data_IF_352826542890
#
_entry.id   IF_352826542890
#
_cell.length_a   1.000
_cell.length_b   1.000
_cell.length_c   1.000
_cell.angle_alpha   90.00
_cell.angle_beta   90.00
_cell.angle_gamma   90.00
#
_symmetry.space_group_name_H-M   'P 1'
#
loop_
_entity.id
_entity.type
_entity.pdbx_description
1 polymer ?
#
# COMPACT_ATOMS: atom_id res chain seq x y z
N UNK A 1 6.11 27.74 56.42
CA UNK A 1 5.43 28.49 55.27
C UNK A 1 5.22 27.62 54.21
N UNK A 2 3.99 26.72 54.21
CA UNK A 2 3.73 26.21 52.63
C UNK A 2 3.18 27.17 51.74
N UNK A 3 4.17 28.01 50.66
CA UNK A 3 4.10 28.12 49.90
C UNK A 3 3.15 27.38 48.35
N UNK A 4 2.37 27.35 48.44
CA UNK A 4 1.50 26.44 47.06
C UNK A 4 1.82 27.96 46.21
N UNK A 5 1.67 27.48 45.21
CA UNK A 5 2.10 28.37 43.68
C UNK A 5 1.13 29.26 43.71
N UNK A 6 1.16 30.07 43.19
CA UNK A 6 0.12 31.30 42.64
C UNK A 6 -0.91 30.37 41.72
N UNK A 7 -2.13 30.72 41.21
CA UNK A 7 -2.80 30.36 39.90
C UNK A 7 -1.67 30.80 38.78
N UNK A 8 -1.40 31.86 38.95
CA UNK A 8 -0.52 32.64 37.93
C UNK A 8 0.85 31.47 37.23
N UNK A 9 1.24 30.85 38.78
CA UNK A 9 2.62 29.98 38.29
C UNK A 9 2.44 28.71 37.71
N UNK A 10 0.98 28.09 37.74
CA UNK A 10 0.58 26.95 37.40
C UNK A 10 0.57 27.36 35.85
N UNK A 11 -0.37 28.06 35.76
CA UNK A 11 -0.62 28.66 33.91
C UNK A 11 0.48 29.01 33.59
N UNK A 12 1.58 29.70 34.10
CA UNK A 12 2.64 29.89 33.54
C UNK A 12 4.06 28.57 32.88
N UNK A 13 3.67 27.61 34.21
CA UNK A 13 4.57 26.52 33.76
C UNK A 13 3.47 25.46 32.73
N UNK A 14 2.46 25.71 32.77
CA UNK A 14 1.12 24.85 31.77
C UNK A 14 1.47 25.37 30.30
N UNK A 15 1.67 26.69 29.84
CA UNK A 15 1.68 27.11 28.76
C UNK A 15 3.37 26.96 28.74
N UNK A 16 4.30 26.75 28.99
CA UNK A 16 5.80 26.98 29.07
C UNK A 16 6.06 25.56 28.52
N UNK A 17 4.85 24.52 29.28
CA UNK A 17 5.30 22.72 29.03
C UNK A 17 4.73 22.73 27.67
N UNK A 18 3.50 23.15 27.49
CA UNK A 18 2.85 23.32 26.36
C UNK A 18 3.91 23.66 24.92
N UNK A 19 4.53 25.13 25.24
CA UNK A 19 5.42 25.23 23.67
C UNK A 19 6.27 24.38 23.76
N UNK A 20 6.96 23.82 24.82
CA UNK A 20 8.16 22.76 24.88
C UNK A 20 7.46 21.86 23.76
N UNK A 21 6.46 21.17 24.03
CA UNK A 21 5.81 19.60 23.45
C UNK A 21 5.63 20.57 21.78
N UNK A 22 4.99 21.74 22.17
CA UNK A 22 4.80 22.04 20.15
C UNK A 22 6.15 22.04 19.69
N UNK A 23 7.46 22.98 20.09
CA UNK A 23 8.62 22.58 19.84
C UNK A 23 9.57 21.72 19.43
N UNK A 24 9.16 20.26 20.43
CA UNK A 24 9.42 19.14 20.15
C UNK A 24 8.84 18.24 18.49
N UNK A 25 7.35 18.85 18.77
CA UNK A 25 6.78 17.93 17.22
C UNK A 25 7.31 18.35 16.34
N UNK A 26 7.13 20.00 15.97
CA UNK A 26 7.56 20.63 14.68
C UNK A 26 9.34 20.57 14.87
N UNK A 27 10.24 20.24 15.74
CA UNK A 27 11.51 19.83 15.39
C UNK A 27 11.52 18.27 14.84
N UNK A 28 10.53 17.46 15.48
CA UNK A 28 10.83 15.85 14.59
C UNK A 28 10.10 15.95 13.27
N UNK A 29 8.84 16.67 13.46
CA UNK A 29 8.44 16.74 12.17
C UNK A 29 9.54 17.66 10.46
N UNK A 30 10.18 18.59 11.68
CA UNK A 30 11.22 19.28 10.67
C UNK A 30 12.06 17.84 9.87
N UNK A 31 13.13 17.28 11.12
CA UNK A 31 13.99 16.68 10.97
C UNK A 31 12.96 15.05 10.20
N UNK A 32 12.20 14.46 10.57
CA UNK A 32 12.00 13.82 9.26
C UNK A 32 11.33 14.31 7.85
N UNK A 33 10.97 15.50 7.75
CA UNK A 33 10.68 16.39 6.30
C UNK A 33 12.16 16.39 6.02
N UNK A 34 13.19 16.94 6.70
CA UNK A 34 14.29 17.26 6.20
C UNK A 34 15.47 15.85 6.03
N UNK A 35 15.05 14.72 5.87
CA UNK A 35 16.07 13.56 6.10
C UNK A 35 14.93 13.32 4.58
N UNK A 36 13.40 13.35 4.35
CA UNK A 36 13.21 12.58 2.96
C UNK A 36 13.11 13.44 2.15
N UNK A 37 13.88 15.09 2.28
CA UNK A 37 14.13 15.60 1.37
C UNK A 37 15.68 15.74 1.00
N UNK A 38 16.49 15.48 1.84
CA UNK A 38 17.96 14.93 1.79
C UNK A 38 18.07 13.60 0.75
N UNK A 39 17.48 12.48 1.31
CA UNK A 39 17.13 11.26 0.89
C UNK A 39 17.27 11.17 -0.90
N UNK A 40 15.80 11.76 -1.06
CA UNK A 40 15.24 12.30 -1.88
C UNK A 40 16.36 13.35 -3.22
N UNK A 41 16.81 13.98 -2.63
CA UNK A 41 18.14 14.67 -3.73
C UNK A 41 19.62 14.02 -3.51
N UNK A 42 19.71 13.13 -2.50
CA UNK A 42 20.72 12.54 -2.71
C UNK A 42 20.73 11.34 -3.75
N UNK A 43 19.69 10.76 -3.79
CA UNK A 43 18.94 10.17 -4.84
C UNK A 43 18.94 10.32 -5.84
N UNK A 44 18.75 11.64 -6.41
CA UNK A 44 18.63 11.96 -7.98
C UNK A 44 20.09 12.91 -8.20
N UNK A 45 21.03 12.94 -7.48
CA UNK A 45 22.48 13.33 -7.55
C UNK A 45 23.04 12.17 -8.41
N UNK A 46 22.89 11.14 -7.22
CA UNK A 46 23.60 9.92 -7.71
C UNK A 46 23.34 9.48 -8.75
N UNK A 47 21.79 9.05 -9.21
CA UNK A 47 21.29 8.80 -10.20
C UNK A 47 21.51 9.68 -11.16
N UNK A 48 21.56 10.74 -11.04
CA UNK A 48 22.22 11.86 -12.51
C UNK A 48 23.85 11.54 -13.10
N UNK A 49 24.62 10.90 -11.76
CA UNK A 49 25.75 10.48 -11.80
C UNK A 49 25.98 9.08 -12.55
N UNK A 50 24.76 7.96 -12.34
CA UNK A 50 25.21 7.01 -12.08
C UNK A 50 24.39 6.71 -13.63
N UNK A 51 23.39 7.08 -14.27
CA UNK A 51 22.70 7.05 -15.55
C UNK A 51 23.18 7.28 -16.95
N UNK A 52 24.20 8.31 -16.60
CA UNK A 52 25.48 8.72 -17.85
C UNK A 52 26.70 7.55 -18.05
N UNK A 53 27.12 6.92 -16.37
CA UNK A 53 28.15 6.07 -16.45
C UNK A 53 27.86 4.53 -16.61
N UNK A 54 26.78 4.11 -16.47
CA UNK A 54 26.44 2.50 -16.52
C UNK A 54 25.23 1.84 -17.70
N UNK A 55 24.61 3.15 -18.29
CA UNK A 55 23.55 2.27 -18.94
C UNK A 55 22.27 1.40 -18.17
N UNK A 56 21.64 1.79 -16.99
CA UNK A 56 21.11 0.87 -16.13
C UNK A 56 19.68 0.65 -17.17
N UNK A 57 19.62 -0.61 -16.52
CA UNK A 57 18.04 -1.33 -17.16
C UNK A 57 16.82 -0.94 -16.85
N UNK A 58 16.30 -0.72 -17.60
CA UNK A 58 14.62 -0.37 -17.40
C UNK A 58 13.98 -0.30 -16.39
N UNK A 59 14.57 -1.20 -15.24
CA UNK A 59 13.89 -1.25 -14.06
C UNK A 59 14.83 -1.92 -13.21
N UNK A 60 16.13 -1.07 -12.80
CA UNK A 60 17.13 -0.99 -11.75
C UNK A 60 16.52 -1.22 -10.19
N UNK A 61 17.36 -2.07 -9.26
CA UNK A 61 16.98 -2.05 -8.02
C UNK A 61 16.36 -0.51 -7.69
N UNK A 62 17.57 0.63 -8.24
CA UNK A 62 17.21 1.72 -7.63
C UNK A 62 16.01 2.61 -7.68
N UNK A 63 15.25 2.36 -9.07
CA UNK A 63 14.04 3.17 -9.76
C UNK A 63 13.01 2.20 -8.88
N UNK A 64 12.83 1.03 -8.28
CA UNK A 64 12.05 0.05 -7.57
C UNK A 64 11.89 0.69 -6.34
N UNK A 65 13.43 1.30 -5.35
CA UNK A 65 13.16 1.91 -4.34
C UNK A 65 12.93 3.14 -4.64
N UNK A 66 13.78 3.85 -4.98
CA UNK A 66 12.66 5.28 -5.31
C UNK A 66 11.30 5.92 -5.40
N UNK A 67 10.91 4.89 -6.75
CA UNK A 67 9.36 4.78 -6.55
C UNK A 67 8.37 3.58 -5.57
N UNK A 68 8.99 2.94 -4.59
CA UNK A 68 8.97 2.59 -2.57
C UNK A 68 8.19 3.91 -2.23
N UNK A 69 9.89 4.88 -1.82
CA UNK A 69 9.18 5.74 -0.86
C UNK A 69 8.60 6.71 -1.80
N UNK A 70 8.73 7.36 -2.79
CA UNK A 70 8.23 8.46 -3.52
C UNK A 70 6.81 8.33 -4.02
N UNK A 71 6.05 7.51 -4.35
CA UNK A 71 4.94 6.93 -4.99
C UNK A 71 4.11 6.10 -3.97
N UNK A 72 4.48 4.93 -3.94
CA UNK A 72 3.70 3.72 -3.08
C UNK A 72 3.37 3.42 -2.09
N UNK A 73 4.62 4.33 -1.36
CA UNK A 73 4.49 4.22 0.36
C UNK A 73 3.71 5.71 1.05
N UNK A 74 3.54 6.54 0.52
CA UNK A 74 2.53 8.02 0.36
C UNK A 74 0.92 7.14 -0.43
N UNK A 75 0.88 6.86 -1.03
CA UNK A 75 -0.27 6.24 -1.13
C UNK A 75 -0.93 4.79 -0.62
N UNK A 76 0.21 4.19 0.45
CA UNK A 76 0.08 3.23 0.89
C UNK A 76 -0.59 3.31 2.15
N UNK A 77 -0.36 4.70 2.46
CA UNK A 77 -0.69 5.65 3.88
C UNK A 77 -2.38 5.77 3.53
N UNK A 78 -2.35 6.79 2.79
CA UNK A 78 -3.89 6.78 2.28
C UNK A 78 -4.56 5.39 2.15
N UNK A 79 -4.34 4.22 1.20
CA UNK A 79 -5.04 3.11 1.25
C UNK A 79 -5.31 2.27 3.22
N UNK A 80 -3.98 2.43 3.69
CA UNK A 80 -4.53 2.18 5.28
C UNK A 80 -5.33 3.08 5.77
N UNK A 81 -5.29 3.99 5.65
CA UNK A 81 -6.17 4.97 6.57
C UNK A 81 -7.76 4.84 5.59
N UNK A 82 -8.01 4.70 4.53
CA UNK A 82 -9.10 4.12 3.86
C UNK A 82 -9.49 3.60 4.64
N UNK A 83 -8.98 2.41 4.76
CA UNK A 83 -9.44 0.93 5.55
C UNK A 83 -9.80 0.82 6.99
N UNK A 84 -9.22 1.65 7.68
CA UNK A 84 -9.21 2.08 9.31
C UNK A 84 -10.72 2.49 9.34
N UNK A 85 -10.43 4.04 8.30
CA UNK A 85 -12.19 4.86 8.78
C UNK A 85 -13.67 4.30 7.86
N UNK A 86 -13.08 3.05 6.85
CA UNK A 86 -14.33 2.40 6.41
C UNK A 86 -14.80 1.41 7.96
N UNK A 87 -13.79 1.06 8.34
CA UNK A 87 -13.98 -0.44 9.77
C UNK A 87 -14.81 0.54 10.59
N UNK A 88 -13.95 2.27 11.42
CA UNK A 88 -14.65 2.66 12.08
C UNK A 88 -16.15 3.10 11.86
N UNK A 89 -16.54 3.76 10.27
CA UNK A 89 -17.49 4.14 10.28
C UNK A 89 -18.73 2.11 10.01
N UNK A 90 -18.55 1.28 9.69
CA UNK A 90 -19.40 -0.08 9.88
C UNK A 90 -19.75 -0.35 11.62
N UNK A 91 -18.75 0.14 11.97
CA UNK A 91 -18.47 -0.11 13.58
C UNK A 91 -19.14 0.40 14.38
N UNK A 92 -18.71 1.82 14.24
CA UNK A 92 -19.23 3.08 15.19
C UNK A 92 -20.30 3.88 14.97
N UNK A 93 -21.62 3.60 15.29
CA UNK A 93 -22.90 4.37 15.28
C UNK A 93 -23.10 5.80 15.17
N UNK A 94 -21.87 6.45 15.85
CA UNK A 94 -22.09 7.56 16.76
C UNK A 94 -20.78 8.55 16.08
N UNK A 95 -20.41 8.06 15.04
CA UNK A 95 -19.05 8.95 14.62
C UNK A 95 -19.77 10.17 13.24
N UNK A 96 -19.19 10.94 13.82
CA UNK A 96 -19.67 11.96 12.67
C UNK A 96 -19.00 11.65 10.89
N UNK A 97 -19.75 10.60 10.15
CA UNK A 97 -19.58 10.30 8.99
C UNK A 97 -19.29 11.33 7.93
N UNK A 98 -19.74 12.57 7.95
CA UNK A 98 -19.72 13.74 6.94
C UNK A 98 -18.03 14.16 7.68
N UNK A 99 -17.62 14.36 8.88
CA UNK A 99 -16.24 14.49 8.45
C UNK A 99 -15.28 13.88 8.67
N UNK A 100 -15.89 12.39 8.94
CA UNK A 100 -14.80 10.84 8.57
C UNK A 100 -14.55 11.37 6.93
N UNK A 101 -15.64 10.86 6.24
CA UNK A 101 -15.31 11.47 4.51
C UNK A 101 -14.83 12.84 4.71
N UNK A 102 -14.64 13.77 4.72
CA UNK A 102 -14.11 15.23 4.54
C UNK A 102 -12.40 14.99 4.98
N UNK A 103 -12.15 14.08 5.96
CA UNK A 103 -10.95 13.61 6.42
C UNK A 103 -10.35 12.84 5.58
N UNK A 104 -11.45 11.70 4.99
CA UNK A 104 -10.58 11.04 3.84
C UNK A 104 -10.29 11.52 2.56
N UNK A 105 -11.02 12.40 2.13
CA UNK A 105 -11.23 13.21 0.89
C UNK A 105 -9.91 14.27 0.93
N UNK A 106 -9.62 14.72 1.88
CA UNK A 106 -8.66 15.98 2.48
C UNK A 106 -7.38 15.02 2.03
N UNK A 107 -7.62 13.70 2.61
CA UNK A 107 -5.88 12.98 2.53
C UNK A 107 -5.73 12.29 1.06
N UNK A 108 -6.85 11.88 0.10
CA UNK A 108 -6.95 12.02 -0.96
C UNK A 108 -6.00 12.90 -1.60
N UNK A 109 -6.48 13.94 -1.53
CA UNK A 109 -6.23 14.93 -2.14
C UNK A 109 -4.52 15.28 -1.34
N UNK A 110 -4.22 15.41 -0.61
CA UNK A 110 -3.23 15.54 0.03
C UNK A 110 -1.77 14.97 -0.93
N UNK A 111 -2.37 13.59 -0.59
CA UNK A 111 -1.26 12.71 -1.33
C UNK A 111 -1.00 12.73 -2.90
N UNK A 112 -2.25 13.10 -4.05
CA UNK A 112 -2.25 13.94 -4.87
C UNK A 112 -1.52 14.54 -5.46
N UNK A 113 -1.74 15.49 -4.54
CA UNK A 113 -0.83 16.83 -4.63
C UNK A 113 0.81 16.71 -4.61
N UNK A 114 0.90 15.30 -3.60
CA UNK A 114 2.57 15.06 -3.08
C UNK A 114 2.91 14.28 -3.99
N UNK A 115 2.28 13.29 -5.11
CA UNK A 115 2.41 12.52 -6.38
C UNK A 115 2.47 13.55 -7.79
N UNK A 116 1.68 14.50 -7.75
CA UNK A 116 1.59 14.94 -9.18
C UNK A 116 3.01 15.31 -9.64
N UNK A 117 3.74 16.02 -9.11
CA UNK A 117 4.66 16.55 -9.22
C UNK A 117 6.21 15.20 -9.13
N UNK A 118 5.79 14.82 -9.33
CA UNK A 118 6.85 13.17 -9.11
C UNK A 118 6.68 12.79 -10.48
N UNK A 119 8.05 12.19 -10.90
CA UNK A 119 8.06 11.68 -11.92
C UNK A 119 8.87 10.07 -12.08
N UNK A 120 9.01 9.35 -13.23
CA UNK A 120 9.51 8.12 -12.91
C UNK A 120 10.72 8.12 -14.33
N UNK A 121 11.72 7.89 -14.59
CA UNK A 121 12.55 7.75 -15.73
C UNK A 121 11.54 7.39 -16.75
N UNK A 122 11.54 7.59 -18.56
CA UNK A 122 11.24 7.10 -19.08
C UNK A 122 11.58 5.98 -19.97
N UNK A 123 12.91 5.02 -19.53
CA UNK A 123 13.02 4.19 -19.37
C UNK A 123 12.28 2.86 -18.54
N UNK A 124 11.59 3.44 -17.67
CA UNK A 124 10.54 2.28 -16.91
C UNK A 124 9.02 2.78 -17.00
N UNK A 125 8.70 2.43 -18.29
CA UNK A 125 7.15 2.65 -18.37
C UNK A 125 6.14 2.70 -17.04
N UNK A 126 5.98 0.91 -17.15
CA UNK A 126 5.52 0.47 -15.85
C UNK A 126 5.59 0.79 -14.63
N UNK A 127 6.68 1.64 -14.20
CA UNK A 127 6.68 2.38 -12.81
C UNK A 127 6.02 3.92 -13.45
N UNK A 128 5.82 4.79 -14.76
CA UNK A 128 5.58 5.66 -14.95
C UNK A 128 3.69 5.48 -15.02
N UNK A 129 3.42 4.66 -16.02
CA UNK A 129 1.58 4.00 -15.49
C UNK A 129 1.46 3.95 -14.16
N UNK A 130 2.68 2.97 -13.20
CA UNK A 130 1.72 2.99 -11.82
C UNK A 130 1.39 4.29 -11.12
N UNK A 131 2.32 5.46 -11.93
CA UNK A 131 2.14 6.34 -10.59
C UNK A 131 1.00 7.24 -11.14
N UNK A 132 0.61 7.35 -12.53
CA UNK A 132 -0.57 7.71 -13.51
C UNK A 132 -1.91 6.94 -12.97
N UNK A 133 -1.53 5.73 -12.62
CA UNK A 133 -2.74 5.09 -12.34
C UNK A 133 -3.01 5.60 -10.99
N UNK A 134 -2.37 5.90 -9.67
CA UNK A 134 -2.38 5.96 -8.43
C UNK A 134 -2.79 7.08 -8.66
N UNK A 135 -2.22 8.46 -9.49
CA UNK A 135 -2.95 10.22 -8.97
C UNK A 135 -4.49 9.55 -9.27
N UNK A 136 -4.90 9.20 -10.71
CA UNK A 136 -6.21 8.65 -11.61
C UNK A 136 -7.09 8.24 -9.66
N UNK A 137 -6.19 6.92 -9.45
CA UNK A 137 -7.17 6.90 -8.03
C UNK A 137 -7.30 7.85 -7.02
N UNK A 138 -6.59 8.24 -6.61
CA UNK A 138 -6.41 9.15 -5.38
C UNK A 138 -7.17 10.77 -5.96
N UNK A 139 -7.55 10.79 -7.21
CA UNK A 139 -8.29 12.06 -7.85
C UNK A 139 -10.18 11.41 -7.43
N UNK A 140 -9.92 10.06 -8.17
CA UNK A 140 -11.20 9.79 -7.97
C UNK A 140 -11.63 9.48 -6.54
N UNK A 141 -10.94 9.11 -5.82
CA UNK A 141 -11.46 9.23 -4.03
C UNK A 141 -11.67 10.20 -3.80
N UNK A 142 -10.61 11.05 -3.33
CA UNK A 142 -11.37 12.75 -3.38
C UNK A 142 -12.75 13.49 -3.90
N UNK A 143 -12.52 13.20 -5.09
CA UNK A 143 -14.06 13.62 -5.63
C UNK A 143 -15.27 12.83 -5.48
N UNK A 144 -15.25 11.97 -5.36
CA UNK A 144 -16.62 10.80 -5.12
C UNK A 144 -16.67 10.90 -3.52
N UNK A 145 -15.42 10.84 -2.45
CA UNK A 145 -16.46 11.23 -0.94
C UNK A 145 -17.04 12.49 -1.06
N UNK A 146 -16.31 13.85 -1.61
CA UNK A 146 -16.88 14.71 -1.42
C UNK A 146 -18.62 14.93 -1.95
N UNK A 147 -18.44 14.03 -2.48
CA UNK A 147 -19.82 14.14 -3.28
C UNK A 147 -20.78 13.44 -1.96
N UNK A 148 -20.15 12.20 -1.95
CA UNK A 148 -21.05 11.67 -0.41
C UNK A 148 -21.03 12.58 0.61
N UNK A 149 -20.29 12.98 0.95
CA UNK A 149 -20.05 13.80 2.24
C UNK A 149 -21.40 14.71 2.40
N UNK A 150 -21.94 15.51 2.27
CA UNK A 150 -22.97 16.35 1.83
C UNK A 150 -24.35 15.46 2.66
N UNK A 151 -24.41 14.24 2.42
CA UNK A 151 -25.53 13.39 3.08
C UNK A 151 -25.09 12.14 3.69
N UNK A 152 -23.78 12.16 3.82
CA UNK A 152 -23.24 11.01 5.10
C UNK A 152 -23.90 11.11 6.62
N UNK A 153 -23.77 12.14 7.32
CA UNK A 153 -24.55 11.56 8.54
C UNK A 153 -26.30 11.98 8.75
N UNK A 154 -26.89 11.73 6.89
CA UNK A 154 -28.05 11.59 7.08
C UNK A 154 -28.77 10.10 6.85
N UNK A 155 -27.45 9.70 5.82
CA UNK A 155 -27.71 8.08 6.16
C UNK A 155 -27.18 7.28 7.17
N UNK A 156 -28.08 5.93 7.51
CA UNK A 156 -27.39 5.01 8.58
C UNK A 156 -25.60 4.67 8.03
N UNK A 157 -24.99 4.13 9.26
CA UNK A 157 -23.84 4.18 8.75
C UNK A 157 -23.36 2.69 7.59
N UNK A 158 -24.38 1.82 7.59
CA UNK A 158 -24.36 0.66 7.12
C UNK A 158 -24.89 1.19 5.73
N UNK A 159 -25.94 1.48 5.36
CA UNK A 159 -26.18 1.95 4.46
C UNK A 159 -25.35 2.90 3.58
N UNK A 160 -24.67 3.97 3.98
CA UNK A 160 -23.44 4.61 3.86
C UNK A 160 -22.35 3.69 3.22
N UNK A 161 -21.61 2.35 3.86
CA UNK A 161 -20.35 2.07 3.24
C UNK A 161 -21.60 1.45 2.09
N UNK A 162 -21.97 0.68 2.15
CA UNK A 162 -22.96 0.06 1.38
C UNK A 162 -22.95 0.77 0.03
N UNK A 163 -23.40 1.88 0.39
CA UNK A 163 -23.97 2.86 -1.41
C UNK A 163 -22.64 3.26 -1.73
N UNK A 164 -21.06 3.61 -0.97
CA UNK A 164 -19.94 3.89 -1.21
C UNK A 164 -19.46 2.73 -1.95
N UNK A 165 -19.66 1.44 -1.93
CA UNK A 165 -19.16 0.19 -2.35
C UNK A 165 -19.70 0.17 -3.33
N UNK A 166 -20.67 0.56 -3.55
CA UNK A 166 -21.57 0.49 -5.24
C UNK A 166 -21.06 1.99 -6.45
N UNK A 167 -20.70 2.76 -5.62
CA UNK A 167 -19.94 3.87 -5.94
C UNK A 167 -19.14 4.06 -7.26
N UNK A 168 -19.84 4.23 -8.69
CA UNK A 168 -19.06 4.30 -9.81
C UNK A 168 -17.72 4.90 -9.83
N UNK A 169 -17.49 6.21 -8.79
CA UNK A 169 -15.96 6.59 -9.10
C UNK A 169 -15.08 5.87 -7.82
N UNK A 170 -15.91 5.75 -7.00
CA UNK A 170 -15.11 4.41 -5.74
C UNK A 170 -14.58 3.44 -6.85
N UNK A 171 -15.25 2.75 -7.22
CA UNK A 171 -15.19 1.54 -7.96
C UNK A 171 -14.24 1.87 -8.88
N UNK A 172 -13.85 2.56 -9.50
CA UNK A 172 -13.18 2.72 -10.88
C UNK A 172 -11.43 3.33 -9.94
N UNK A 173 -11.54 4.37 -9.08
CA UNK A 173 -10.69 4.51 -8.09
C UNK A 173 -9.80 3.28 -7.77
N UNK A 174 -10.70 2.58 -6.77
CA UNK A 174 -10.00 1.27 -6.60
C UNK A 174 -9.22 0.45 -7.54
N UNK A 175 -9.79 0.30 -9.14
CA UNK A 175 -9.57 -0.18 -9.88
C UNK A 175 -8.30 0.15 -10.49
N UNK A 176 -7.82 1.55 -10.32
CA UNK A 176 -6.99 2.04 -10.67
C UNK A 176 -5.61 2.12 -9.74
N UNK A 177 -6.24 1.93 -8.39
CA UNK A 177 -5.24 1.25 -7.51
C UNK A 177 -4.35 -0.06 -7.49
N UNK A 178 -5.13 -0.77 -8.20
CA UNK A 178 -5.22 -2.08 -8.49
C UNK A 178 -4.51 -2.82 -9.77
N UNK A 179 -4.43 -1.64 -10.29
CA UNK A 179 -3.68 -1.71 -12.06
C UNK A 179 -2.15 -1.09 -11.32
N UNK A 180 -2.32 0.11 -11.01
CA UNK A 180 -0.97 0.51 -9.95
C UNK A 180 0.13 -0.04 -9.84
N UNK A 181 -0.93 -1.10 -8.49
CA UNK A 181 -0.49 -2.21 -7.68
C UNK A 181 0.68 -3.19 -8.87
N UNK A 182 -0.17 -3.67 -9.82
CA UNK A 182 0.05 -4.53 -10.87
C UNK A 182 1.33 -3.96 -11.61
N UNK A 183 1.11 -2.73 -12.03
CA UNK A 183 2.37 -2.16 -12.75
C UNK A 183 3.35 -2.55 -11.63
N UNK A 184 3.27 -2.13 -10.66
CA UNK A 184 4.69 -1.85 -9.65
C UNK A 184 5.13 -3.38 -9.33
N UNK A 185 4.27 -4.80 -8.92
CA UNK A 185 4.95 -5.85 -9.32
C UNK A 185 5.38 -6.53 -10.75
N UNK A 186 4.95 -6.54 -11.93
CA UNK A 186 5.49 -6.30 -13.10
C UNK A 186 6.94 -5.89 -13.17
N UNK A 187 6.72 -4.55 -12.76
CA UNK A 187 7.99 -4.17 -12.74
C UNK A 187 9.78 -4.73 -11.56
N UNK A 188 8.85 -5.52 -10.52
CA UNK A 188 9.86 -6.17 -9.91
C UNK A 188 10.08 -7.69 -10.93
N UNK A 189 9.17 -7.93 -11.28
CA UNK A 189 9.78 -9.47 -12.00
C UNK A 189 10.55 -8.72 -13.10
N UNK A 190 10.73 -7.57 -14.05
CA UNK A 190 11.42 -6.54 -15.06
C UNK A 190 12.88 -6.82 -14.43
N UNK A 191 13.04 -6.88 -12.62
CA UNK A 191 14.31 -6.36 -12.61
C UNK A 191 14.76 -7.90 -12.01
N UNK A 192 13.86 -8.81 -11.26
CA UNK A 192 14.21 -9.70 -11.42
C UNK A 192 15.23 -10.34 -12.72
N UNK A 193 14.26 -10.72 -13.77
CA UNK A 193 14.73 -11.39 -14.82
C UNK A 193 15.69 -10.23 -15.98
N UNK A 194 16.30 -9.19 -15.13
CA UNK A 194 17.51 -8.77 -15.76
C UNK A 194 18.54 -9.40 -14.91
N UNK A 195 18.30 -10.05 -13.42
CA UNK A 195 19.61 -10.44 -13.02
C UNK A 195 19.55 -12.01 -12.96
N UNK A 196 18.27 -12.60 -13.08
CA UNK A 196 18.35 -14.01 -13.70
C UNK A 196 17.02 -14.19 -14.51
N UNK A 197 17.86 -14.29 -15.79
CA UNK A 197 16.79 -14.72 -17.23
C UNK A 197 16.19 -15.72 -16.67
N UNK A 198 16.40 -17.17 -15.97
CA UNK A 198 15.94 -18.54 -16.20
C UNK A 198 14.50 -18.33 -14.91
N UNK A 199 14.22 -17.42 -14.36
CA UNK A 199 12.69 -17.26 -13.45
C UNK A 199 12.00 -17.89 -14.30
N UNK A 200 11.42 -18.85 -14.14
CA UNK A 200 10.06 -19.42 -14.50
C UNK A 200 8.90 -18.82 -14.20
N UNK A 201 8.01 -18.20 -15.65
CA UNK A 201 6.83 -17.51 -15.67
C UNK A 201 6.03 -18.29 -15.84
N UNK A 202 4.99 -17.56 -15.45
CA UNK A 202 3.88 -18.34 -15.50
C UNK A 202 2.41 -17.56 -16.81
N UNK A 203 2.19 -17.79 -17.36
CA UNK A 203 0.47 -17.09 -17.78
C UNK A 203 -0.10 -16.69 -16.66
N UNK A 204 -0.02 -15.28 -16.06
CA UNK A 204 -1.23 -14.56 -14.74
C UNK A 204 -2.69 -14.78 -15.49
N UNK A 205 -3.00 -14.78 -16.38
CA UNK A 205 -4.36 -14.41 -16.81
C UNK A 205 -4.84 -15.60 -17.01
N UNK A 206 -4.42 -17.10 -16.62
CA UNK A 206 -5.38 -18.49 -16.53
C UNK A 206 -4.93 -19.13 -15.24
N UNK A 207 -5.59 -19.67 -14.87
CA UNK A 207 -5.49 -20.82 -13.48
C UNK A 207 -4.44 -21.54 -13.50
N UNK A 208 -3.95 -21.17 -12.37
CA UNK A 208 -2.69 -22.11 -11.99
C UNK A 208 -2.95 -22.96 -11.34
N UNK A 209 -2.61 -24.39 -11.44
CA UNK A 209 -2.56 -25.48 -10.50
C UNK A 209 -1.69 -25.28 -9.28
N UNK A 210 -2.00 -26.05 -8.01
CA UNK A 210 -1.55 -25.49 -6.68
C UNK A 210 0.06 -26.65 -6.89
N UNK A 211 -0.08 -27.12 -8.09
CA UNK A 211 1.06 -27.99 -8.02
C UNK A 211 1.87 -27.25 -9.17
N UNK A 212 1.64 -26.12 -9.89
CA UNK A 212 2.47 -25.07 -10.75
C UNK A 212 2.90 -24.16 -9.73
N UNK A 213 2.09 -24.01 -8.77
CA UNK A 213 2.08 -22.92 -7.86
C UNK A 213 3.56 -23.12 -7.35
N UNK A 214 3.65 -24.00 -6.55
CA UNK A 214 4.41 -24.87 -5.56
C UNK A 214 5.96 -24.40 -6.08
N UNK A 215 6.58 -24.47 -7.19
CA UNK A 215 8.04 -24.07 -6.89
C UNK A 215 8.19 -23.12 -7.52
N UNK A 216 6.81 -21.88 -7.96
CA UNK A 216 7.38 -20.41 -8.09
C UNK A 216 7.81 -19.67 -7.29
N UNK A 217 8.69 -19.03 -7.71
CA UNK A 217 9.59 -18.08 -6.62
C UNK A 217 8.55 -16.88 -6.34
N UNK A 218 9.09 -16.16 -5.06
CA UNK A 218 7.90 -15.67 -4.26
C UNK A 218 7.43 -14.05 -5.19
N UNK A 219 8.80 -13.82 -6.00
CA UNK A 219 8.25 -12.56 -7.25
C UNK A 219 7.17 -13.07 -8.11
N UNK A 220 7.30 -14.07 -8.81
CA UNK A 220 6.44 -14.48 -9.87
C UNK A 220 5.19 -15.01 -9.22
N UNK A 221 4.85 -15.72 -7.48
CA UNK A 221 3.69 -15.47 -7.27
C UNK A 221 3.43 -14.17 -6.97
N UNK A 222 3.97 -13.29 -6.16
CA UNK A 222 2.90 -11.87 -6.57
C UNK A 222 2.54 -10.99 -7.28
N UNK A 223 3.36 -11.25 -8.54
CA UNK A 223 3.01 -10.68 -9.80
C UNK A 223 1.34 -11.53 -10.17
N UNK A 224 1.21 -13.12 -9.97
CA UNK A 224 0.24 -13.61 -10.29
C UNK A 224 -0.87 -13.30 -9.25
N UNK A 225 -0.85 -13.16 -7.84
CA UNK A 225 -1.55 -12.62 -7.12
C UNK A 225 -1.91 -11.01 -7.57
N UNK A 226 -1.36 -10.39 -7.61
CA UNK A 226 -1.58 -8.54 -8.26
C UNK A 226 -2.48 -8.87 -9.39
N UNK A 227 -2.34 -9.63 -10.36
CA UNK A 227 -2.90 -9.78 -11.43
C UNK A 227 -4.53 -10.03 -11.18
N UNK A 228 -4.45 -11.65 -9.87
CA UNK A 228 -5.93 -12.20 -9.66
C UNK A 228 -6.67 -11.18 -8.79
N UNK A 229 -5.84 -10.05 -8.16
CA UNK A 229 -6.68 -9.25 -7.60
C UNK A 229 -6.75 -7.88 -8.35
N UNK A 230 -6.74 -7.40 -9.39
CA UNK A 230 -6.98 -6.63 -10.32
C UNK A 230 -8.59 -7.01 -11.34
N UNK A 231 -8.09 -8.40 -11.25
CA UNK A 231 -9.08 -9.11 -11.99
C UNK A 231 -10.46 -9.36 -11.35
N UNK A 232 -10.37 -10.10 -10.23
CA UNK A 232 -11.45 -10.00 -9.32
C UNK A 232 -11.88 -8.65 -8.22
N UNK A 233 -11.54 -7.87 -8.84
CA UNK A 233 -11.74 -6.04 -8.12
C UNK A 233 -11.34 -6.08 -7.03
N UNK A 234 -11.01 -7.25 -6.06
CA UNK A 234 -10.55 -7.51 -4.80
C UNK A 234 -9.42 -6.26 -4.23
N UNK A 235 -10.16 -5.27 -4.05
CA UNK A 235 -9.28 -4.04 -3.06
C UNK A 235 -9.28 -4.42 -1.80
N UNK A 236 -8.43 -4.90 -1.17
CA UNK A 236 -8.21 -5.25 -0.19
C UNK A 236 -7.03 -4.85 0.73
N UNK A 237 -6.72 -4.85 1.84
CA UNK A 237 -5.98 -4.04 3.14
C UNK A 237 -4.20 -4.38 2.94
N UNK A 238 -4.66 -5.64 2.44
CA UNK A 238 -3.23 -7.02 2.89
C UNK A 238 -2.50 -6.57 1.25
N UNK A 239 -1.56 -7.05 1.22
CA UNK A 239 -0.54 -7.09 0.02
C UNK A 239 -0.52 -8.10 -0.62
N UNK A 240 -0.20 -8.32 -2.11
CA UNK A 240 0.20 -9.48 -2.86
C UNK A 240 0.88 -10.45 -2.47
N UNK A 241 2.12 -10.24 -1.73
CA UNK A 241 3.03 -11.31 -0.48
C UNK A 241 2.44 -11.78 0.77
N UNK A 242 1.22 -10.89 1.22
CA UNK A 242 0.18 -11.23 2.43
C UNK A 242 -0.02 -13.04 1.99
N UNK A 243 -1.06 -11.99 0.84
CA UNK A 243 -1.92 -13.54 0.17
C UNK A 243 -1.12 -14.92 -0.27
N UNK A 244 -0.01 -14.38 -1.30
CA UNK A 244 0.96 -15.68 -1.73
C UNK A 244 1.48 -16.64 -0.31
N UNK A 245 1.66 -15.64 0.58
CA UNK A 245 2.11 -16.23 1.99
C UNK A 245 1.05 -17.20 2.43
N UNK A 246 0.19 -16.66 2.31
CA UNK A 246 -1.06 -17.34 2.68
C UNK A 246 -1.77 -18.71 2.05
N UNK A 247 -1.82 -18.90 1.44
CA UNK A 247 -2.07 -19.78 0.14
C UNK A 247 -0.48 -20.54 0.30
N UNK A 248 0.89 -20.30 0.46
CA UNK A 248 1.69 -21.13 0.47
C UNK A 248 1.84 -22.31 1.82
N UNK A 249 1.23 -21.32 2.72
CA UNK A 249 0.89 -21.96 4.08
C UNK A 249 -0.51 -22.52 4.17
N UNK A 250 -1.33 -22.39 3.71
CA UNK A 250 -2.43 -23.73 3.16
C UNK A 250 -2.31 -25.02 2.43
N UNK A 251 -1.19 -24.71 1.56
CA UNK A 251 -0.31 -26.07 0.62
C UNK A 251 0.49 -26.74 1.42
N UNK A 252 1.09 -25.62 2.40
CA UNK A 252 2.46 -26.43 2.77
C UNK A 252 1.70 -27.19 4.25
N UNK A 253 0.89 -26.56 4.48
CA UNK A 253 -0.25 -27.29 6.44
C UNK A 253 -0.86 -28.63 5.64
N UNK A 254 -1.09 -28.71 4.25
CA UNK A 254 -2.36 -30.18 3.38
C UNK A 254 -3.26 -29.23 3.92
N UNK A 255 -3.63 -28.06 4.50
CA UNK A 255 -5.42 -27.88 4.59
C UNK A 255 -6.10 -27.34 3.02
N UNK A 256 -5.53 -27.09 1.83
CA UNK A 256 -5.92 -27.16 0.64
C UNK A 256 -6.03 -28.91 0.19
N UNK A 257 -5.73 -29.54 0.24
CA UNK A 257 -5.48 -31.10 0.09
C UNK A 257 -6.79 -31.54 0.48
N UNK A 258 -7.68 -30.96 2.17
CA UNK A 258 -8.12 -31.43 3.26
C UNK A 258 -9.83 -31.34 2.67
N UNK A 259 -9.60 -29.94 1.99
CA UNK A 259 -10.59 -28.86 1.91
C UNK A 259 -11.12 -29.23 -0.41
N UNK A 260 -10.11 -29.89 -0.61
CA UNK A 260 -10.29 -30.70 -2.08
C UNK A 260 -10.29 -29.27 -3.01
N UNK A 261 -9.48 -28.47 -2.55
CA UNK A 261 -9.05 -27.24 -3.62
C UNK A 261 -7.68 -27.96 -4.54
N UNK A 262 -7.98 -27.48 -5.79
CA UNK A 262 -7.00 -27.83 -6.63
C UNK A 262 -6.30 -26.69 -7.42
N UNK A 263 -6.64 -25.61 -7.23
CA UNK A 263 -5.98 -24.67 -7.77
C UNK A 263 -6.06 -23.31 -7.60
N UNK A 264 -4.86 -22.21 -7.30
CA UNK A 264 -4.85 -21.13 -6.77
C UNK A 264 -5.69 -20.12 -6.73
N UNK A 265 -6.66 -20.14 -7.63
CA UNK A 265 -8.30 -19.41 -7.77
C UNK A 265 -9.34 -19.64 -6.53
N UNK A 266 -9.50 -21.46 -6.38
CA UNK A 266 -10.04 -21.70 -5.30
C UNK A 266 -9.88 -21.32 -3.88
N UNK A 267 -8.47 -21.26 -3.60
CA UNK A 267 -8.03 -20.81 -2.74
C UNK A 267 -7.79 -19.30 -1.88
N UNK A 268 -7.70 -18.65 -3.18
CA UNK A 268 -7.92 -17.05 -3.15
C UNK A 268 -9.39 -16.56 -2.74
N UNK A 269 -10.66 -17.41 -3.26
CA UNK A 269 -11.23 -17.32 -3.00
C UNK A 269 -12.02 -17.92 -1.35
N UNK A 270 -11.75 -18.89 -0.98
CA UNK A 270 -12.02 -19.18 0.15
C UNK A 270 -11.74 -18.14 1.16
N UNK A 271 -10.00 -17.66 1.06
CA UNK A 271 -9.34 -16.92 2.04
C UNK A 271 -9.90 -15.32 1.67
N UNK A 272 -10.24 -15.31 0.82
CA UNK A 272 -11.38 -14.05 0.83
C UNK A 272 -12.67 -14.10 1.40
N UNK A 273 -13.26 -15.07 1.16
CA UNK A 273 -14.56 -15.30 1.77
C UNK A 273 -14.85 -15.36 3.55
N UNK A 274 -13.64 -16.03 3.67
CA UNK A 274 -13.39 -15.94 5.12
C UNK A 274 -12.44 -14.91 5.59
N UNK A 275 -12.02 -14.13 5.23
CA UNK A 275 -10.93 -13.29 5.74
C UNK A 275 -10.36 -12.92 6.31
N UNK A 276 -9.58 -14.09 5.95
CA UNK A 276 -8.20 -15.13 6.66
C UNK A 276 -7.24 -14.85 6.47
N UNK A 277 -7.01 -13.68 5.07
CA UNK A 277 -5.57 -13.02 5.23
C UNK A 277 -6.00 -11.45 5.78
N UNK A 278 -4.63 -11.51 6.13
CA UNK A 278 -4.17 -10.51 7.36
C UNK A 278 -3.08 -9.39 6.39
N UNK A 279 -2.91 -7.94 6.92
CA UNK A 279 -2.04 -7.43 6.45
C UNK A 279 -0.65 -8.31 7.30
N UNK A 280 0.49 -8.02 7.22
CA UNK A 280 2.01 -8.63 7.78
C UNK A 280 1.54 -10.12 7.68
N UNK A 281 0.92 -10.97 6.88
CA UNK A 281 1.32 -12.62 6.93
C UNK A 281 2.36 -12.68 6.32
N UNK A 282 3.01 -11.98 5.10
CA UNK A 282 4.12 -11.96 4.73
C UNK A 282 5.04 -12.33 5.68
N UNK A 283 5.40 -11.27 6.65
CA UNK A 283 6.25 -11.14 7.32
C UNK A 283 6.63 -11.90 8.15
N UNK A 284 5.18 -12.32 9.16
CA UNK A 284 4.84 -13.37 9.86
C UNK A 284 5.63 -14.99 9.72
N UNK A 285 5.73 -14.79 8.01
CA UNK A 285 6.09 -16.54 7.43
C UNK A 285 7.41 -16.42 6.81
N UNK A 286 7.75 -15.26 6.29
CA UNK A 286 8.86 -15.06 5.41
C UNK A 286 10.15 -15.82 5.67
N UNK A 287 10.80 -15.80 7.02
CA UNK A 287 11.61 -17.09 7.69
C UNK A 287 11.32 -18.33 7.50
N UNK A 288 9.90 -18.86 7.24
CA UNK A 288 9.55 -19.91 7.27
C UNK A 288 9.94 -20.97 5.97
N UNK A 289 8.84 -19.70 5.08
CA UNK A 289 8.10 -20.18 3.52
C UNK A 289 9.23 -19.58 2.50
N UNK A 290 10.16 -18.69 3.24
CA UNK A 290 11.03 -17.72 1.83
C UNK A 290 12.22 -17.66 2.40
N UNK A 291 13.18 -18.24 2.72
CA UNK A 291 14.73 -18.55 3.41
C UNK A 291 15.29 -18.12 2.12
N UNK A 292 15.37 -18.56 0.98
CA UNK A 292 16.33 -18.56 0.21
C UNK A 292 15.56 -17.70 -1.27
N UNK A 293 14.69 -16.52 -1.09
CA UNK A 293 14.32 -16.24 -2.03
C UNK A 293 14.96 -14.42 -2.63
N UNK A 294 15.11 -14.49 -4.05
CA UNK A 294 15.90 -13.28 -4.30
C UNK A 294 14.79 -12.22 -4.60
N UNK A 295 14.75 -11.10 -3.48
CA UNK A 295 14.03 -10.34 -3.67
C UNK A 295 14.93 -8.63 -3.66
N UNK A 296 14.04 -8.24 -4.10
CA UNK A 296 14.58 -6.52 -4.53
C UNK A 296 15.23 -6.28 -2.90
N UNK A 297 15.62 -4.85 -2.62
CA UNK A 297 15.71 -4.31 -1.74
C UNK A 297 14.46 -3.37 -1.18
N UNK A 298 13.51 -3.65 -1.00
CA UNK A 298 11.95 -2.93 -1.00
C UNK A 298 11.88 -3.15 0.82
N UNK A 299 11.49 -2.27 1.12
CA UNK A 299 11.25 -1.86 2.96
C UNK A 299 10.03 -3.81 3.04
N UNK A 300 8.94 -3.34 2.61
CA UNK A 300 8.22 -4.08 2.54
C UNK A 300 8.78 -5.76 2.47
N UNK A 301 9.17 -6.45 1.93
CA UNK A 301 9.65 -7.76 2.25
C UNK A 301 10.93 -7.51 3.19
N UNK A 302 10.83 -6.48 4.40
CA UNK A 302 12.38 -6.72 5.51
C UNK A 302 11.27 -6.43 6.60
N UNK A 303 10.95 -4.88 6.50
CA UNK A 303 10.16 -4.22 7.74
C UNK A 303 9.21 -4.55 8.25
N UNK A 304 8.98 -4.91 9.43
CA UNK A 304 8.26 -5.31 10.40
C UNK A 304 7.61 -3.93 10.48
N UNK A 305 6.10 -3.65 9.39
CA UNK A 305 4.89 -2.30 10.19
C UNK A 305 4.28 -2.50 10.74
#
# INVERSE_FOLDING_TARGET
MNKRLSRYDYLFALTFIFMLVLALGTFFFGLRMGQDRATAKYEELLFKKSEVQNGYSAYHQQYLVSYYHTIYQPYREFHKKWFEKMNELETNRTSDASATLKDLGALAKEKYNELSNKSMPDSSPLLQEGLQNYLKSLKLFSEAVGNIQGKANSTPSYDLVASMNNDAYLNEAKKFSLAAQKNYYDSIIKWNLADNPQLKQVDVGNPLSLKDWTPLSLSMKNEYISNALLNGKLFKLYTPQDLSSRIDEMVSSGQAKKLNLTDVHQVIDLLNATDAVRSGDFIRNKNRLYPNETLPQLPFFFTQN
#
